data_IF_105520088214
#
_entry.id   IF_105520088214
#
_cell.length_a   1.000
_cell.length_b   1.000
_cell.length_c   1.000
_cell.angle_alpha   90.00
_cell.angle_beta   90.00
_cell.angle_gamma   90.00
#
_symmetry.space_group_name_H-M   'P 1'
#
loop_
_entity.id
_entity.type
_entity.pdbx_description
1 polymer ?
#
# COMPACT_ATOMS: atom_id res chain seq x y z
N UNK A 1 -23.40 9.61 -6.27
CA UNK A 1 -22.81 8.19 -5.25
C UNK A 1 -21.60 7.99 -5.58
N UNK A 2 -21.02 7.71 -4.45
CA UNK A 2 -19.58 8.07 -4.37
C UNK A 2 -18.74 7.13 -5.62
N UNK A 3 -17.81 7.56 -6.54
CA UNK A 3 -17.11 6.24 -7.06
C UNK A 3 -16.35 6.03 -6.21
N UNK A 4 -16.48 4.29 -6.52
CA UNK A 4 -15.83 3.41 -5.94
C UNK A 4 -14.36 2.84 -6.78
N UNK A 5 -14.24 3.45 -7.92
CA UNK A 5 -12.90 3.53 -8.69
C UNK A 5 -12.46 5.06 -9.55
N UNK A 6 -11.13 5.15 -9.63
CA UNK A 6 -10.49 5.69 -10.15
C UNK A 6 -9.63 5.57 -11.20
N UNK A 7 -8.68 6.05 -12.35
CA UNK A 7 -7.64 5.84 -13.16
C UNK A 7 -6.49 6.03 -12.64
N UNK A 8 -6.22 5.25 -12.85
CA UNK A 8 -4.74 5.32 -13.13
C UNK A 8 -3.65 6.26 -13.89
N UNK A 9 -3.43 7.32 -13.83
CA UNK A 9 -3.13 8.08 -14.59
C UNK A 9 -1.85 8.17 -15.69
N UNK A 10 -1.21 8.55 -16.38
CA UNK A 10 0.10 8.00 -17.14
C UNK A 10 -0.45 6.96 -18.22
N UNK A 11 1.00 6.25 -18.22
CA UNK A 11 1.31 5.08 -19.57
C UNK A 11 -0.17 3.65 -18.89
N UNK A 12 -0.52 3.87 -17.84
CA UNK A 12 -1.29 2.95 -17.21
C UNK A 12 -2.77 3.05 -17.88
N UNK A 13 -3.41 4.28 -17.31
CA UNK A 13 -5.21 4.31 -18.00
C UNK A 13 -5.65 3.04 -18.32
N UNK A 14 -5.65 2.36 -16.30
CA UNK A 14 -7.20 1.47 -16.38
C UNK A 14 -7.73 2.37 -15.23
N UNK A 15 -9.10 1.21 -15.54
CA UNK A 15 -9.76 2.03 -14.14
C UNK A 15 -9.94 0.86 -13.19
N UNK A 16 -9.33 1.33 -11.88
CA UNK A 16 -8.56 0.79 -10.78
C UNK A 16 -10.00 0.91 -9.17
N UNK A 17 -10.07 -0.01 -8.85
CA UNK A 17 -10.74 -0.05 -7.00
C UNK A 17 -9.86 1.27 -6.55
N UNK A 18 -10.50 2.22 -5.85
CA UNK A 18 -9.77 2.90 -4.87
C UNK A 18 -9.54 2.55 -3.56
N UNK A 19 -9.95 1.34 -3.36
CA UNK A 19 -9.11 0.29 -2.09
C UNK A 19 -8.48 -0.29 -2.98
N UNK A 20 -7.66 -0.73 -2.25
CA UNK A 20 -6.11 -1.95 -3.10
C UNK A 20 -5.83 -2.65 -1.98
N UNK A 21 -5.33 -4.27 -2.28
CA UNK A 21 -5.14 -4.96 -1.26
C UNK A 21 -3.55 -4.96 -1.09
N UNK A 22 -3.03 -4.64 -0.25
CA UNK A 22 -1.47 -4.64 0.19
C UNK A 22 -1.53 -6.06 0.60
N UNK A 23 -0.37 -7.47 -0.15
CA UNK A 23 -0.21 -8.15 0.09
C UNK A 23 0.79 -8.89 1.52
N UNK A 24 1.49 -8.13 2.04
CA UNK A 24 2.12 -8.28 2.80
C UNK A 24 2.23 -9.03 4.29
N UNK A 25 0.97 -9.00 4.87
CA UNK A 25 0.87 -9.27 5.80
C UNK A 25 0.08 -10.47 5.94
N UNK A 26 -0.48 -10.41 4.41
CA UNK A 26 -1.32 -11.31 4.18
C UNK A 26 -0.96 -12.90 3.67
N UNK A 27 0.71 -12.79 3.37
CA UNK A 27 1.21 -14.22 3.25
C UNK A 27 1.96 -14.66 3.91
N UNK A 28 1.66 -14.12 5.10
CA UNK A 28 2.51 -14.61 6.61
C UNK A 28 1.80 -15.09 7.66
N UNK A 29 -0.17 -14.51 7.56
CA UNK A 29 -0.31 -15.82 8.88
C UNK A 29 -1.62 -15.51 8.52
N UNK A 30 -1.83 -16.31 7.18
CA UNK A 30 -3.44 -16.76 7.07
C UNK A 30 -3.23 -18.15 5.85
N UNK A 31 -4.32 -19.08 5.97
CA UNK A 31 -4.31 -19.83 5.27
C UNK A 31 -4.22 -19.71 3.64
N UNK A 32 -3.64 -19.91 2.46
CA UNK A 32 -3.71 -19.92 1.35
C UNK A 32 -5.74 -19.81 0.70
N UNK A 33 -7.23 -20.28 1.37
CA UNK A 33 -7.67 -20.54 1.17
C UNK A 33 -8.49 -19.02 1.64
N UNK A 34 -8.21 -18.67 2.83
CA UNK A 34 -8.65 -17.46 3.54
C UNK A 34 -8.04 -15.93 2.74
N UNK A 35 -6.82 -15.84 2.27
CA UNK A 35 -6.54 -15.21 0.86
C UNK A 35 -6.81 -14.90 0.08
N UNK A 36 -6.99 -16.35 -0.42
CA UNK A 36 -7.88 -16.27 -2.06
C UNK A 36 -9.29 -15.75 -1.81
N UNK A 37 -10.32 -16.11 -0.80
CA UNK A 37 -11.53 -15.83 -0.63
C UNK A 37 -11.30 -14.24 -0.42
N UNK A 38 -10.12 -13.13 0.40
CA UNK A 38 -10.27 -12.20 0.55
C UNK A 38 -10.02 -11.29 -1.01
N UNK A 39 -8.95 -11.58 -2.13
CA UNK A 39 -8.93 -11.92 -3.12
C UNK A 39 -9.98 -11.46 -4.07
N UNK A 40 -10.64 -12.76 -4.07
CA UNK A 40 -12.07 -12.68 -5.14
C UNK A 40 -12.68 -11.28 -5.14
N UNK A 41 -13.07 -11.41 -3.15
CA UNK A 41 -14.12 -10.77 -2.88
C UNK A 41 -13.82 -9.31 -2.79
N UNK A 42 -12.58 -8.76 -2.74
CA UNK A 42 -12.19 -7.63 -3.52
C UNK A 42 -12.40 -6.92 -4.77
N UNK A 43 -11.75 -8.26 -5.50
CA UNK A 43 -12.32 -8.17 -7.19
C UNK A 43 -13.96 -8.06 -7.43
N UNK A 44 -14.38 -9.09 -6.95
CA UNK A 44 -16.02 -9.40 -7.69
C UNK A 44 -16.64 -7.91 -6.72
N UNK A 45 -16.47 -7.44 -6.05
CA UNK A 45 -16.90 -6.23 -5.39
C UNK A 45 -16.80 -5.26 -6.36
N UNK A 46 -15.98 -4.91 -7.10
CA UNK A 46 -15.68 -3.63 -8.15
C UNK A 46 -16.90 -3.89 -9.46
N UNK A 47 -17.24 -2.75 -10.19
CA UNK A 47 -17.93 -2.74 -11.29
C UNK A 47 -16.85 -3.48 -12.25
N UNK A 48 -17.53 -3.65 -13.54
CA UNK A 48 -17.44 -4.50 -14.96
C UNK A 48 -16.29 -3.19 -15.33
N UNK A 49 -15.09 -3.84 -15.70
CA UNK A 49 -14.31 -3.25 -16.34
C UNK A 49 -13.35 -2.47 -15.57
N UNK A 50 -13.23 -2.66 -14.08
CA UNK A 50 -12.52 -2.31 -13.42
C UNK A 50 -11.66 -3.21 -12.66
N UNK A 51 -10.14 -3.38 -12.35
CA UNK A 51 -9.23 -3.97 -11.77
C UNK A 51 -9.00 -3.96 -10.49
N UNK A 52 -8.89 -4.52 -9.61
CA UNK A 52 -8.06 -5.05 -8.22
C UNK A 52 -7.11 -4.07 -8.10
N UNK A 53 -6.74 -3.29 -7.70
CA UNK A 53 -5.21 -3.01 -7.34
C UNK A 53 -4.47 -3.79 -6.02
N UNK A 54 -3.54 -4.38 -7.00
CA UNK A 54 -2.57 -5.29 -5.69
C UNK A 54 -1.03 -4.87 -5.74
N UNK A 55 -1.01 -4.49 -4.02
CA UNK A 55 0.37 -4.52 -4.38
C UNK A 55 1.46 -5.71 -3.24
N UNK A 56 2.42 -6.07 -4.32
CA UNK A 56 3.15 -6.91 -3.50
C UNK A 56 4.89 -6.60 -4.09
N UNK A 57 5.48 -7.36 -3.92
CA UNK A 57 6.87 -7.52 -3.91
C UNK A 57 7.59 -7.05 -2.67
N UNK A 58 9.29 -6.28 -2.81
CA UNK A 58 9.89 -6.12 -1.93
C UNK A 58 9.96 -5.13 -0.65
N UNK A 59 10.21 -5.96 0.45
CA UNK A 59 10.16 -5.13 1.59
C UNK A 59 10.87 -5.97 3.20
N UNK A 60 11.67 -5.58 3.54
CA UNK A 60 12.94 -5.50 4.58
C UNK A 60 13.06 -6.81 4.99
N UNK A 61 12.57 -7.98 4.62
CA UNK A 61 13.08 -9.39 4.45
C UNK A 61 12.87 -9.69 3.12
N UNK A 62 14.01 -10.53 2.33
CA UNK A 62 13.20 -10.91 1.04
C UNK A 62 12.58 -11.97 1.15
N UNK A 63 11.84 -12.65 2.18
CA UNK A 63 11.26 -13.95 2.65
C UNK A 63 9.49 -13.53 1.89
N UNK A 64 9.20 -12.35 2.69
CA UNK A 64 7.96 -11.42 2.48
C UNK A 64 7.68 -11.41 1.00
N UNK A 65 8.44 -11.17 0.66
CA UNK A 65 8.77 -10.62 -1.03
C UNK A 65 8.18 -11.99 -1.63
N UNK A 66 8.78 -12.86 -1.46
CA UNK A 66 8.63 -14.53 -2.28
C UNK A 66 7.45 -14.69 -2.10
N UNK A 67 7.01 -14.58 -0.66
CA UNK A 67 5.58 -15.48 -0.62
C UNK A 67 4.53 -14.41 -0.99
N UNK A 68 4.67 -13.13 -0.89
CA UNK A 68 3.59 -12.46 -2.11
C UNK A 68 3.63 -12.93 -3.75
N UNK A 69 4.49 -12.95 -4.24
CA UNK A 69 4.25 -13.58 -5.37
C UNK A 69 4.22 -15.51 -5.55
N UNK A 70 4.60 -15.77 -4.67
CA UNK A 70 4.24 -17.28 -4.63
C UNK A 70 2.79 -17.35 -4.48
N UNK A 71 2.16 -16.60 -3.31
CA UNK A 71 0.80 -16.51 -3.08
C UNK A 71 0.42 -16.23 -4.39
N UNK A 72 0.16 -15.30 -5.21
CA UNK A 72 -0.41 -14.76 -6.42
C UNK A 72 -0.27 -16.09 -7.19
N UNK A 73 0.76 -16.62 -7.49
CA UNK A 73 1.05 -17.74 -8.49
C UNK A 73 0.20 -19.03 -8.40
N UNK A 74 -0.11 -19.28 -6.86
CA UNK A 74 -0.61 -20.41 -6.84
C UNK A 74 -2.57 -20.51 -6.64
N UNK A 75 -2.36 -18.81 -6.53
CA UNK A 75 -3.81 -18.08 -6.91
C UNK A 75 -4.56 -18.31 -7.84
N UNK A 76 -2.99 -18.41 -9.04
CA UNK A 76 -3.46 -18.14 -10.37
C UNK A 76 -3.52 -19.33 -10.94
N UNK A 77 -3.00 -20.42 -10.72
CA UNK A 77 -3.05 -21.49 -11.09
C UNK A 77 -4.45 -22.20 -10.54
N UNK A 78 -5.57 -21.65 -9.71
CA UNK A 78 -6.47 -22.31 -9.10
C UNK A 78 -7.64 -21.34 -10.13
N UNK A 79 -7.26 -20.43 -9.84
CA UNK A 79 -8.22 -19.31 -10.44
C UNK A 79 -7.79 -18.36 -11.67
N UNK A 80 -7.39 -19.14 -12.87
CA UNK A 80 -7.03 -18.44 -14.07
C UNK A 80 -7.81 -16.99 -14.53
N UNK A 81 -9.12 -17.25 -14.27
CA UNK A 81 -10.13 -16.15 -15.16
C UNK A 81 -10.35 -14.85 -14.24
N UNK A 82 -9.47 -14.61 -13.34
CA UNK A 82 -9.13 -13.27 -12.81
C UNK A 82 -7.75 -12.65 -13.10
N UNK A 83 -7.33 -13.21 -13.94
CA UNK A 83 -6.04 -12.53 -14.52
C UNK A 83 -6.23 -11.15 -14.95
N UNK A 84 -6.86 -10.75 -16.06
CA UNK A 84 -7.49 -9.72 -16.46
C UNK A 84 -8.27 -8.55 -15.66
N UNK A 85 -8.66 -9.28 -14.49
CA UNK A 85 -9.21 -8.30 -13.30
C UNK A 85 -8.39 -7.67 -12.51
N UNK A 86 -7.22 -7.74 -12.64
CA UNK A 86 -6.10 -7.55 -11.40
C UNK A 86 -5.28 -6.25 -12.42
N UNK A 87 -4.37 -5.13 -11.42
CA UNK A 87 -3.64 -4.24 -11.52
C UNK A 87 -2.59 -4.78 -10.63
N UNK A 88 -1.41 -5.56 -11.14
CA UNK A 88 -0.56 -5.74 -10.13
C UNK A 88 0.54 -4.35 -10.38
N UNK A 89 1.13 -4.22 -8.81
CA UNK A 89 2.15 -3.41 -8.51
C UNK A 89 3.46 -4.37 -8.07
N UNK A 90 4.25 -4.50 -8.48
CA UNK A 90 5.38 -5.11 -7.66
C UNK A 90 6.24 -4.24 -7.48
N UNK A 91 6.61 -4.01 -6.04
CA UNK A 91 8.25 -3.39 -5.48
C UNK A 91 9.22 -4.04 -6.25
N UNK A 92 10.16 -3.63 -6.65
CA UNK A 92 11.78 -4.05 -6.75
C UNK A 92 13.14 -3.14 -6.16
N UNK A 93 14.14 -3.83 -6.44
CA UNK A 93 15.25 -2.76 -6.13
C UNK A 93 15.49 -2.61 -4.77
N UNK A 94 15.67 -3.90 -4.04
CA UNK A 94 16.56 -3.82 -2.83
C UNK A 94 18.30 -3.73 -3.18
N UNK A 95 18.91 -3.07 -2.74
CA UNK A 95 20.20 -2.73 -2.39
C UNK A 95 20.66 -4.67 -1.80
N UNK A 96 21.75 -5.17 -2.09
CA UNK A 96 21.99 -6.48 -1.59
C UNK A 96 23.53 -5.84 -0.21
N UNK A 97 23.54 -4.74 -0.47
CA UNK A 97 24.99 -4.75 0.28
C UNK A 97 24.64 -3.54 1.42
N UNK A 98 22.86 -3.56 2.05
CA UNK A 98 22.62 -2.52 3.28
C UNK A 98 22.29 -3.29 3.93
N UNK A 99 22.69 -4.23 5.34
CA UNK A 99 22.00 -4.68 6.00
C UNK A 99 21.30 -3.76 7.47
N UNK A 100 19.82 -3.78 7.67
CA UNK A 100 19.26 -2.92 8.10
C UNK A 100 18.00 -2.26 7.91
N UNK A 101 16.87 -1.78 8.70
CA UNK A 101 15.88 -1.19 8.09
C UNK A 101 15.45 -0.22 7.07
N UNK A 102 16.37 -0.47 6.02
CA UNK A 102 16.64 0.49 5.15
C UNK A 102 16.25 -0.41 3.66
N UNK A 103 16.00 -1.27 3.87
CA UNK A 103 15.71 -2.31 3.15
C UNK A 103 14.25 -2.44 2.16
N UNK A 104 13.94 -1.60 1.63
CA UNK A 104 12.55 -0.94 0.76
C UNK A 104 13.03 -0.54 -0.02
N UNK A 105 12.49 -0.92 -1.68
CA UNK A 105 12.53 -0.28 -2.82
C UNK A 105 12.61 1.54 -2.55
N UNK A 106 13.42 2.32 -2.53
CA UNK A 106 13.90 3.74 -2.32
C UNK A 106 14.52 3.89 -3.70
N UNK A 107 14.74 5.20 -4.43
CA UNK A 107 15.63 5.35 -5.00
C UNK A 107 17.27 6.17 -4.66
N UNK A 108 18.31 5.06 -5.05
CA UNK A 108 19.59 4.97 -4.25
C UNK A 108 20.10 5.86 -4.78
N UNK A 109 20.61 7.29 -3.55
CA UNK A 109 20.94 8.12 -3.87
C UNK A 109 22.44 8.35 -4.57
N UNK A 110 22.97 7.44 -4.93
CA UNK A 110 24.71 7.39 -5.66
C UNK A 110 23.64 6.77 -6.73
N UNK A 111 22.86 6.53 -7.51
CA UNK A 111 22.58 5.94 -9.08
C UNK A 111 21.80 7.43 -9.25
N UNK A 112 21.71 7.65 -10.36
CA UNK A 112 21.02 9.00 -11.07
C UNK A 112 19.45 8.17 -11.48
N UNK A 113 18.77 8.62 -11.23
CA UNK A 113 17.08 8.19 -11.05
C UNK A 113 17.24 7.89 -12.54
N UNK A 114 17.44 8.45 -14.08
CA UNK A 114 17.51 8.42 -14.60
C UNK A 114 17.90 6.91 -15.12
N UNK A 115 19.38 6.75 -14.56
CA UNK A 115 19.24 5.83 -15.09
C UNK A 115 18.80 3.96 -14.77
N UNK A 116 18.07 4.16 -13.20
CA UNK A 116 17.74 3.40 -12.91
C UNK A 116 15.94 3.17 -13.62
N UNK A 117 15.48 4.30 -14.28
CA UNK A 117 14.25 4.34 -15.17
C UNK A 117 15.00 4.02 -16.81
N UNK A 118 15.65 4.39 -16.82
CA UNK A 118 16.33 3.68 -17.96
C UNK A 118 16.62 1.86 -18.21
N UNK A 119 16.98 1.73 -17.30
CA UNK A 119 16.74 -0.26 -17.39
C UNK A 119 15.31 -0.83 -16.99
N UNK A 120 14.58 -0.04 -16.65
CA UNK A 120 12.97 -0.57 -16.32
C UNK A 120 12.25 -0.18 -17.77
N UNK A 121 12.56 1.09 -18.62
CA UNK A 121 12.22 1.18 -19.83
C UNK A 121 12.77 0.01 -20.80
N UNK A 122 13.85 -0.49 -20.78
CA UNK A 122 14.47 -1.76 -21.27
C UNK A 122 13.33 -2.89 -21.14
N UNK A 123 12.87 -3.00 -19.85
CA UNK A 123 12.14 -4.16 -19.56
C UNK A 123 11.26 -4.06 -20.22
N UNK A 124 10.13 -2.56 -19.59
CA UNK A 124 9.28 -2.51 -20.96
C UNK A 124 9.04 -2.32 -21.91
N UNK A 125 9.84 -2.09 -22.48
CA UNK A 125 10.16 -2.24 -24.05
C UNK A 125 10.41 -3.91 -25.02
N UNK A 126 10.56 -4.67 -23.35
CA UNK A 126 10.80 -6.27 -24.10
C UNK A 126 9.23 -6.98 -23.45
N UNK A 127 8.25 -6.16 -23.22
CA UNK A 127 7.41 -6.65 -23.13
C UNK A 127 6.99 -7.16 -21.34
N UNK A 128 8.18 -7.45 -20.92
CA UNK A 128 8.65 -8.11 -19.28
C UNK A 128 7.44 -6.74 -17.93
N UNK A 129 7.00 -5.60 -18.52
CA UNK A 129 6.54 -4.56 -17.72
C UNK A 129 5.52 -3.38 -18.70
N UNK A 130 4.31 -4.04 -18.31
CA UNK A 130 3.47 -3.02 -19.00
C UNK A 130 3.39 -1.08 -18.73
N UNK A 131 3.98 -1.12 -17.25
CA UNK A 131 4.09 0.59 -16.43
C UNK A 131 5.36 0.71 -15.72
N UNK A 132 5.29 1.36 -15.42
CA UNK A 132 6.93 1.67 -14.75
C UNK A 132 6.17 2.87 -13.82
N UNK A 133 6.34 2.25 -12.15
CA UNK A 133 6.23 3.48 -11.09
C UNK A 133 7.11 3.49 -10.19
N UNK A 134 6.86 4.86 -9.03
CA UNK A 134 7.94 5.15 -8.19
C UNK A 134 7.73 5.00 -6.46
N UNK A 135 8.01 4.47 -5.88
CA UNK A 135 7.62 4.61 -3.99
C UNK A 135 8.64 5.14 -3.49
N UNK A 136 7.93 5.64 -2.50
CA UNK A 136 9.32 5.98 -1.07
C UNK A 136 9.85 7.58 -1.94
N UNK A 137 9.48 8.58 -2.25
CA UNK A 137 10.01 10.14 -2.03
C UNK A 137 10.12 9.98 -0.05
N UNK A 138 10.89 10.11 0.04
CA UNK A 138 10.91 10.19 1.63
C UNK A 138 10.42 11.18 2.23
N UNK A 139 9.71 10.81 3.64
CA UNK A 139 9.01 12.08 4.08
C UNK A 139 9.78 13.56 4.22
N UNK A 140 11.14 13.67 4.46
CA UNK A 140 11.51 14.85 3.56
C UNK A 140 11.94 15.47 2.65
N UNK A 141 11.88 14.54 1.27
CA UNK A 141 11.30 14.77 0.19
C UNK A 141 9.98 15.75 -0.08
N UNK A 142 9.29 14.89 -0.05
CA UNK A 142 7.85 15.59 0.45
C UNK A 142 6.97 16.75 1.02
N UNK A 143 8.26 16.68 2.38
CA UNK A 143 8.05 17.82 2.82
C UNK A 143 8.91 19.23 2.06
N UNK A 144 10.10 18.97 1.89
CA UNK A 144 10.81 19.63 1.01
C UNK A 144 10.01 20.13 -0.50
N UNK A 145 9.29 19.37 -0.71
CA UNK A 145 8.84 19.67 -2.03
C UNK A 145 7.87 20.37 -1.74
N UNK A 146 6.64 19.74 -0.85
CA UNK A 146 5.36 20.71 -0.43
C UNK A 146 5.68 22.29 0.14
N UNK A 147 6.96 22.32 0.39
CA UNK A 147 7.65 23.88 0.93
C UNK A 147 7.74 24.53 -0.67
N UNK A 148 7.97 24.07 -1.74
CA UNK A 148 7.82 24.58 -2.48
C UNK A 148 6.52 24.93 -3.70
N UNK A 149 5.86 23.56 -3.42
CA UNK A 149 4.49 23.53 -4.13
C UNK A 149 4.22 22.03 -3.49
N UNK A 150 2.66 21.72 -3.41
CA UNK A 150 2.00 20.82 -3.26
C UNK A 150 2.19 19.86 -3.68
N UNK A 151 2.52 18.40 -3.13
CA UNK A 151 2.99 17.70 -3.91
C UNK A 151 1.70 16.73 -4.43
N UNK A 152 0.71 16.42 -3.84
CA UNK A 152 -0.20 16.18 -4.19
C UNK A 152 -0.82 17.17 -5.51
N UNK A 153 -0.85 18.16 -5.48
CA UNK A 153 -1.17 18.82 -6.13
C UNK A 153 0.07 19.04 -7.22
N UNK A 154 1.01 18.87 -7.37
CA UNK A 154 1.60 18.56 -8.43
C UNK A 154 1.69 17.43 -9.39
N UNK A 155 1.23 15.98 -7.85
CA UNK A 155 1.00 14.72 -8.80
C UNK A 155 -0.54 14.79 -9.41
N UNK A 156 -1.54 15.45 -8.81
CA UNK A 156 -2.61 15.76 -9.78
C UNK A 156 -2.04 16.80 -11.21
N UNK A 157 -1.60 17.57 -11.01
CA UNK A 157 -0.84 18.11 -12.73
C UNK A 157 -0.38 17.38 -13.43
N UNK A 158 0.40 16.46 -12.89
CA UNK A 158 1.46 15.74 -13.80
C UNK A 158 0.37 13.96 -14.25
N UNK A 159 -0.93 14.38 -13.82
CA UNK A 159 -1.81 13.17 -14.08
C UNK A 159 -1.13 11.82 -13.04
N UNK A 160 -0.35 12.12 -12.38
CA UNK A 160 0.49 11.03 -11.78
C UNK A 160 -1.08 10.26 -10.35
N UNK A 161 -1.01 8.99 -10.40
CA UNK A 161 -2.04 8.13 -9.26
C UNK A 161 -1.63 8.26 -8.37
N UNK A 162 -1.86 8.56 -6.92
CA UNK A 162 -1.32 8.54 -5.62
C UNK A 162 -1.95 7.47 -4.92
N UNK A 163 -1.14 6.19 -4.66
CA UNK A 163 -1.60 5.09 -3.71
C UNK A 163 -0.96 5.26 -2.11
N UNK A 164 -1.82 5.81 -1.29
CA UNK A 164 -1.48 5.76 -0.11
C UNK A 164 -1.59 4.19 0.89
N UNK A 165 0.26 4.22 1.53
CA UNK A 165 0.35 3.07 2.26
C UNK A 165 -0.28 3.43 3.78
N UNK A 166 -0.76 2.10 4.34
CA UNK A 166 -1.00 2.02 6.18
C UNK A 166 -2.12 3.28 6.09
N UNK A 167 -2.43 4.04 4.88
CA UNK A 167 -4.07 5.03 5.55
C UNK A 167 -5.08 4.29 7.25
N UNK A 168 -5.13 3.25 8.04
CA UNK A 168 -5.04 2.71 8.89
C UNK A 168 -3.92 3.15 9.63
N UNK A 169 -3.05 3.47 9.92
CA UNK A 169 -1.49 3.70 10.76
C UNK A 169 -1.37 2.80 11.23
N UNK A 170 -1.42 1.48 10.86
CA UNK A 170 -0.94 -0.04 11.29
C UNK A 170 -2.30 -0.01 12.37
N UNK A 171 -3.32 -0.32 12.48
CA UNK A 171 -4.00 -0.65 13.05
C UNK A 171 -4.46 0.89 14.27
N UNK A 172 -3.57 1.71 14.03
CA UNK A 172 -4.07 2.82 14.92
C UNK A 172 -5.52 3.44 14.88
N UNK A 173 -5.98 3.47 13.63
CA UNK A 173 -7.09 4.57 13.36
C UNK A 173 -7.79 3.83 12.93
N UNK A 174 -7.96 2.24 13.56
CA UNK A 174 -9.35 1.41 13.94
C UNK A 174 -10.27 1.65 14.91
N UNK A 175 -10.10 2.39 15.98
CA UNK A 175 -10.21 2.05 17.00
C UNK A 175 -9.88 0.85 17.67
N UNK A 176 -9.37 0.28 17.58
CA UNK A 176 -9.24 -1.26 18.34
C UNK A 176 -8.26 -1.31 19.74
N UNK A 177 -6.96 -0.47 19.14
CA UNK A 177 -6.17 -0.38 20.09
C UNK A 177 -6.38 1.17 21.13
N UNK A 178 -7.13 0.93 21.96
CA UNK A 178 -7.80 1.89 23.34
C UNK A 178 -6.77 2.05 24.22
N UNK A 179 -5.94 1.20 24.54
CA UNK A 179 -5.23 1.72 25.78
C UNK A 179 -3.82 0.76 25.09
N UNK A 180 -2.64 1.18 25.81
CA UNK A 180 -1.09 0.37 25.65
C UNK A 180 -1.23 -1.22 26.36
N UNK A 181 -1.43 -1.21 27.67
CA UNK A 181 -2.14 -2.70 27.65
C UNK A 181 -2.76 -3.92 26.90
N UNK A 182 -3.28 -3.27 25.94
CA UNK A 182 -4.01 -4.51 25.24
C UNK A 182 -2.96 -4.66 23.67
N UNK A 183 -1.98 -3.88 24.06
CA UNK A 183 -1.05 -4.32 23.02
C UNK A 183 -0.06 -5.88 23.53
N UNK A 184 -0.58 -6.72 22.57
CA UNK A 184 -0.01 -8.26 23.12
C UNK A 184 1.88 -8.04 23.64
N UNK A 185 1.86 -8.68 24.28
CA UNK A 185 3.40 -8.96 24.28
C UNK A 185 4.42 -9.34 22.79
N UNK A 186 5.39 -8.94 22.29
CA UNK A 186 6.28 -9.00 21.19
C UNK A 186 5.39 -8.64 20.47
N UNK A 187 4.39 -7.74 20.40
CA UNK A 187 3.67 -7.07 19.21
C UNK A 187 4.70 -5.84 18.80
N UNK A 188 4.78 -5.60 18.07
CA UNK A 188 5.65 -4.36 17.08
C UNK A 188 5.21 -2.96 18.04
N UNK A 189 3.65 -2.76 17.96
CA UNK A 189 3.09 -1.67 18.53
C UNK A 189 3.98 -1.25 19.53
N UNK A 190 4.23 -2.09 20.29
CA UNK A 190 4.76 -1.95 21.72
C UNK A 190 6.56 -1.42 21.45
N UNK A 191 7.11 -1.14 20.41
CA UNK A 191 7.99 -0.50 19.92
C UNK A 191 8.14 0.96 19.06
N UNK A 192 6.92 1.31 18.93
CA UNK A 192 6.76 2.34 17.91
C UNK A 192 6.40 4.01 19.31
N UNK A 193 6.98 4.35 18.67
CA UNK A 193 7.29 5.81 19.32
C UNK A 193 5.66 6.72 19.53
N UNK A 194 4.78 6.17 18.28
CA UNK A 194 2.86 7.05 18.50
C UNK A 194 2.38 6.01 19.94
N UNK A 195 2.87 4.88 20.01
CA UNK A 195 2.38 4.26 20.57
C UNK A 195 2.90 4.36 22.44
N UNK A 196 3.66 5.34 22.86
CA UNK A 196 4.44 5.24 24.12
C UNK A 196 3.84 6.82 24.57
N UNK A 197 4.31 6.56 26.05
CA UNK A 197 3.51 7.36 26.97
C UNK A 197 2.39 8.32 26.52
N UNK A 198 2.83 9.52 26.21
CA UNK A 198 2.50 11.04 26.32
C UNK A 198 2.08 11.16 24.67
N UNK A 199 2.57 10.68 23.82
CA UNK A 199 2.54 10.21 22.12
C UNK A 199 1.34 9.63 22.51
N UNK A 200 0.67 8.35 22.96
CA UNK A 200 -0.35 7.78 23.04
C UNK A 200 -1.47 8.42 23.67
N UNK A 201 -1.69 8.90 24.57
CA UNK A 201 -2.48 9.95 24.99
C UNK A 201 -3.19 10.79 24.08
N UNK A 202 -1.93 11.54 23.49
CA UNK A 202 -2.23 12.24 22.40
C UNK A 202 -3.03 11.90 21.28
N UNK A 203 -2.59 10.75 20.95
CA UNK A 203 -3.16 10.36 19.82
C UNK A 203 -4.41 9.80 20.01
N UNK A 204 -4.19 9.09 21.28
CA UNK A 204 -6.18 8.60 21.29
C UNK A 204 -6.92 9.90 21.31
N UNK A 205 -6.85 11.43 21.04
CA UNK A 205 -7.68 12.06 21.22
C UNK A 205 -8.35 11.93 19.71
N UNK A 206 -7.34 12.08 19.01
CA UNK A 206 -7.84 11.57 17.44
C UNK A 206 -8.42 10.63 16.91
N UNK A 207 -8.03 9.01 17.68
CA UNK A 207 -8.69 8.15 17.43
C UNK A 207 -10.37 8.32 18.48
N UNK A 208 -10.73 8.95 19.27
CA UNK A 208 -11.82 9.04 19.99
C UNK A 208 -12.99 10.07 19.09
N UNK A 209 -11.95 10.97 18.83
CA UNK A 209 -12.73 12.46 17.48
C UNK A 209 -13.36 11.32 16.60
N UNK A 210 -12.42 10.67 15.95
CA UNK A 210 -12.78 9.93 14.92
C UNK A 210 -14.51 8.81 15.03
N UNK A 211 -14.02 8.29 16.50
CA UNK A 211 -15.59 7.24 17.00
C UNK A 211 -16.29 8.17 17.35
N UNK A 212 -16.49 9.33 17.69
CA UNK A 212 -17.76 10.36 17.90
C UNK A 212 -18.58 10.40 16.76
N UNK A 213 -17.77 11.24 15.32
CA UNK A 213 -18.00 11.26 14.26
C UNK A 213 -18.58 10.03 13.60
N UNK A 214 -18.34 8.80 14.04
CA UNK A 214 -19.00 7.85 13.10
C UNK A 214 -20.48 7.60 13.68
N UNK A 215 -20.37 7.58 14.73
CA UNK A 215 -21.64 7.13 16.00
C UNK A 215 -22.88 7.49 14.72
N UNK A 216 -22.92 8.76 14.38
CA UNK A 216 -24.31 9.16 13.59
C UNK A 216 -24.39 8.75 12.40
N UNK A 217 -22.92 7.96 11.42
CA UNK A 217 -22.94 7.45 9.87
C UNK A 217 -23.25 5.94 9.70
N UNK A 218 -23.28 5.35 10.88
CA UNK A 218 -23.20 3.61 10.85
C UNK A 218 -21.89 3.02 9.63
N UNK A 219 -21.09 3.88 9.87
CA UNK A 219 -19.31 3.42 9.99
C UNK A 219 -18.69 3.07 10.40
N UNK A 220 -17.60 2.52 10.46
CA UNK A 220 -16.34 2.45 11.68
C UNK A 220 -15.41 3.32 11.60
N UNK A 221 -14.47 3.99 12.69
CA UNK A 221 -13.79 4.54 11.91
C UNK A 221 -12.09 4.00 11.14
N UNK A 222 -12.16 2.88 11.17
CA UNK A 222 -11.47 2.45 9.61
C UNK A 222 -11.96 2.74 8.55
N UNK A 223 -13.03 2.77 7.99
CA UNK A 223 -14.10 3.08 7.05
C UNK A 223 -13.95 5.15 6.94
N UNK A 224 -13.98 5.36 7.80
CA UNK A 224 -13.85 7.17 7.92
C UNK A 224 -12.51 7.71 7.33
N UNK A 225 -11.57 6.69 8.41
CA UNK A 225 -9.95 6.97 7.60
C UNK A 225 -9.32 7.00 6.31
N UNK A 226 -10.46 6.08 5.76
CA UNK A 226 -10.00 5.20 3.84
C UNK A 226 -11.06 6.59 3.38
N UNK A 227 -11.97 6.38 3.60
CA UNK A 227 -12.97 7.39 2.74
C UNK A 227 -12.13 8.78 2.13
#
# INVERSE_FOLDING_TARGET
MTRTTTNLGGTAYNVVGKVAHGLMIMTHMDPDEQCFEAIKSGIDALPLGAKMFLTGGAWILIMCSIWSLQLLNRFFERYPEYVDKMFLSIKAGLSPMQPGPNLSARVDPNIPVEVSIAALAKLKSEGKLDHIGMTKCSAETLRHGHKTHDVIAAAKELGVAVAAYSPLGRRFLTGQIKRPEYIPEGDIHRHLPRFQDDNLRHNFAIVDTLTELVKKKDITPAQLSIA
#
